data_IF_967161767023
#
_entry.id   IF_967161767023
#
_cell.length_a   1.000
_cell.length_b   1.000
_cell.length_c   1.000
_cell.angle_alpha   90.00
_cell.angle_beta   90.00
_cell.angle_gamma   90.00
#
_symmetry.space_group_name_H-M   'P 1'
#
loop_
_entity.id
_entity.type
_entity.pdbx_description
1 polymer ?
#
# COMPACT_ATOMS: atom_id res chain seq x y z
N UNK A 1 0.40 -12.67 2.45
CA UNK A 1 1.07 -11.51 1.88
C UNK A 1 1.06 -10.76 2.54
N UNK A 2 2.48 -10.46 3.43
CA UNK A 2 3.59 -9.64 4.77
C UNK A 2 3.90 -8.79 4.09
N UNK A 3 3.45 -7.09 4.43
CA UNK A 3 4.79 -6.21 4.08
C UNK A 3 4.72 -5.53 5.41
N UNK A 4 6.47 -5.49 5.39
CA UNK A 4 7.28 -5.36 6.68
C UNK A 4 6.55 -3.75 6.82
N UNK A 5 6.53 -3.79 8.45
CA UNK A 5 6.33 -2.20 9.09
C UNK A 5 7.09 -1.10 8.77
N UNK A 6 6.86 0.03 8.25
CA UNK A 6 7.84 0.95 7.73
C UNK A 6 8.12 0.85 6.04
N UNK A 7 7.70 -0.11 5.50
CA UNK A 7 7.98 -0.75 4.17
C UNK A 7 6.43 -0.18 3.11
N UNK A 8 6.80 0.24 2.01
CA UNK A 8 4.99 0.16 1.28
C UNK A 8 5.74 -0.68 -0.07
N UNK A 9 4.66 -0.92 -0.83
CA UNK A 9 4.28 -1.90 -2.05
C UNK A 9 3.49 -0.86 -2.73
N UNK A 10 3.99 -0.80 -4.10
CA UNK A 10 2.78 -0.62 -5.18
C UNK A 10 1.87 -1.18 -5.71
N UNK A 11 0.12 -1.02 -5.90
CA UNK A 11 -0.62 -1.66 -6.35
C UNK A 11 0.03 -2.96 -6.92
N UNK A 12 0.90 -2.34 -8.36
CA UNK A 12 1.49 -2.63 -9.77
C UNK A 12 2.45 -3.79 -8.97
N UNK A 13 3.16 -3.76 -7.66
CA UNK A 13 3.78 -4.42 -7.34
C UNK A 13 3.12 -5.60 -6.76
N UNK A 14 2.18 -5.36 -5.69
CA UNK A 14 1.09 -6.14 -5.27
C UNK A 14 0.57 -7.07 -6.47
N UNK A 15 -0.02 -6.88 -7.73
CA UNK A 15 -0.68 -7.48 -9.08
C UNK A 15 0.78 -8.44 -9.18
N UNK A 16 1.46 -7.55 -9.52
CA UNK A 16 2.61 -8.80 -9.87
C UNK A 16 3.49 -10.10 -8.61
N UNK A 17 2.97 -9.87 -7.63
CA UNK A 17 3.18 -10.55 -6.47
C UNK A 17 2.22 -11.72 -6.78
N UNK A 18 1.07 -11.70 -6.89
CA UNK A 18 -0.26 -12.42 -7.10
C UNK A 18 -0.39 -12.74 -8.53
N UNK A 19 0.55 -13.00 -9.68
CA UNK A 19 0.94 -13.80 -10.86
C UNK A 19 -0.27 -13.00 -11.61
N UNK A 20 -0.53 -11.47 -11.56
CA UNK A 20 -1.59 -10.86 -12.43
C UNK A 20 -0.86 -9.23 -12.39
N UNK A 21 0.04 -9.23 -13.69
CA UNK A 21 0.91 -8.27 -14.32
C UNK A 21 -0.10 -7.43 -14.96
N UNK A 22 -0.24 -5.79 -14.80
CA UNK A 22 -1.13 -5.33 -15.43
C UNK A 22 -2.02 -4.59 -14.94
N UNK A 23 -2.49 -5.46 -13.42
CA UNK A 23 -3.85 -5.63 -12.49
C UNK A 23 -3.79 -4.40 -11.59
N UNK A 24 -3.03 -3.79 -11.46
CA UNK A 24 -2.90 -2.59 -10.80
C UNK A 24 -4.09 -2.08 -10.18
N UNK A 25 -5.04 -1.65 -11.08
CA UNK A 25 -6.35 -1.05 -10.80
C UNK A 25 -6.81 -1.85 -9.82
N UNK A 26 -7.32 -3.22 -10.26
CA UNK A 26 -8.08 -4.11 -10.20
C UNK A 26 -7.53 -4.51 -8.57
N UNK A 27 -6.08 -4.37 -8.47
CA UNK A 27 -6.07 -4.57 -6.88
C UNK A 27 -5.97 -3.20 -6.37
N UNK A 28 -5.83 -2.34 -6.50
CA UNK A 28 -6.47 -1.05 -5.66
C UNK A 28 -7.89 -1.00 -5.13
N UNK A 29 -8.82 -1.38 -6.25
CA UNK A 29 -10.26 -1.73 -5.65
C UNK A 29 -10.36 -2.97 -4.89
N UNK A 30 -9.61 -3.66 -4.80
CA UNK A 30 -9.85 -5.17 -4.12
C UNK A 30 -9.15 -4.67 -2.44
N UNK A 31 -8.40 -4.03 -2.49
CA UNK A 31 -7.40 -2.85 -1.62
C UNK A 31 -8.72 -1.83 -0.56
N UNK A 32 -9.50 -1.33 -1.78
CA UNK A 32 -10.57 -0.23 -1.24
C UNK A 32 -11.91 -1.28 -0.41
N UNK A 33 -12.50 -2.16 -1.19
CA UNK A 33 -13.23 -3.06 -1.23
C UNK A 33 -12.81 -4.03 0.18
N UNK A 34 -11.58 -4.09 1.29
CA UNK A 34 -11.33 -4.62 2.39
C UNK A 34 -12.40 -4.26 3.40
N UNK A 35 -13.02 -4.91 3.91
CA UNK A 35 -13.68 -4.52 5.28
C UNK A 35 -13.09 -4.77 6.54
N UNK A 36 -11.50 -5.02 6.46
CA UNK A 36 -11.32 -5.10 7.51
C UNK A 36 -9.31 -4.31 7.50
N UNK A 37 -9.79 -3.14 7.41
CA UNK A 37 -8.82 -2.18 7.07
C UNK A 37 -7.55 -2.37 8.32
N UNK A 38 -7.13 -3.03 9.63
CA UNK A 38 -6.56 -2.48 10.32
C UNK A 38 -6.05 -4.26 10.33
N UNK A 39 -6.31 -5.35 10.05
CA UNK A 39 -5.83 -6.37 10.07
C UNK A 39 -5.41 -7.12 9.25
N UNK A 40 -5.49 -6.45 8.03
CA UNK A 40 -4.89 -6.35 6.62
C UNK A 40 -3.94 -5.05 6.37
N UNK A 41 -2.81 -5.22 6.35
CA UNK A 41 -1.74 -3.81 6.15
C UNK A 41 -2.15 -3.20 5.00
N UNK A 42 -3.48 -2.59 4.22
CA UNK A 42 -3.77 -1.97 3.20
C UNK A 42 -3.05 -0.78 3.38
N UNK A 43 -2.94 0.13 4.18
CA UNK A 43 -2.16 1.57 4.50
C UNK A 43 -0.75 1.27 3.76
N UNK A 44 -0.11 0.02 3.91
CA UNK A 44 1.30 -0.40 2.88
C UNK A 44 0.89 0.02 1.40
N UNK A 45 0.11 -0.26 1.32
CA UNK A 45 0.09 -0.28 -0.25
C UNK A 45 -0.62 1.35 -1.30
N UNK A 46 0.52 1.01 -1.58
CA UNK A 46 0.14 2.38 -2.41
C UNK A 46 0.36 3.04 -3.95
N UNK A 47 -0.50 3.71 -4.07
CA UNK A 47 -0.26 4.17 -5.67
C UNK A 47 1.32 4.74 -6.01
N UNK A 48 1.97 4.40 -7.37
CA UNK A 48 3.01 4.74 -8.11
C UNK A 48 3.50 6.28 -7.82
N UNK A 49 2.46 7.70 -7.61
CA UNK A 49 2.55 8.58 -7.63
C UNK A 49 2.28 9.40 -6.02
N UNK A 50 1.88 8.26 -5.39
CA UNK A 50 1.44 9.05 -4.19
C UNK A 50 0.69 7.52 -3.27
N UNK A 51 -0.15 8.47 -1.87
CA UNK A 51 -0.16 7.43 -0.93
C UNK A 51 -1.65 6.67 -1.83
N UNK A 52 -2.35 6.78 -2.59
CA UNK A 52 -3.54 6.44 -3.20
C UNK A 52 -4.77 5.99 -2.63
N UNK A 53 -5.73 5.67 -2.66
CA UNK A 53 -6.84 5.66 -1.69
C UNK A 53 -6.80 4.78 -0.23
N UNK A 54 -7.20 5.09 0.53
CA UNK A 54 -8.09 4.41 1.34
C UNK A 54 -8.96 4.62 2.43
N UNK A 55 -9.84 3.74 2.89
CA UNK A 55 -10.85 3.68 4.14
C UNK A 55 -12.33 4.27 3.06
N UNK A 56 -12.55 3.55 1.66
CA UNK A 56 -13.83 3.96 0.53
C UNK A 56 -13.11 4.98 0.50
N UNK A 57 -14.56 6.02 0.45
CA UNK A 57 -14.56 7.46 -0.22
C UNK A 57 -14.24 8.52 0.79
N UNK A 58 -14.21 7.63 2.23
CA UNK A 58 -14.14 8.99 3.16
C UNK A 58 -12.86 9.75 3.35
N UNK A 59 -13.66 11.38 3.93
CA UNK A 59 -12.35 12.57 3.29
C UNK A 59 -10.93 12.07 4.37
N UNK A 60 -11.20 11.70 5.05
CA UNK A 60 -10.61 11.12 6.09
C UNK A 60 -9.40 10.25 5.99
N UNK A 61 -9.82 9.60 4.83
CA UNK A 61 -8.97 8.03 4.80
C UNK A 61 -7.84 8.12 4.33
N UNK A 62 -7.10 9.48 3.10
CA UNK A 62 -6.05 9.77 3.48
C UNK A 62 -5.13 9.80 4.11
N UNK A 63 -5.48 10.75 5.05
CA UNK A 63 -5.12 11.69 6.36
C UNK A 63 -4.60 10.39 7.31
N UNK A 64 -5.99 9.60 7.62
CA UNK A 64 -5.46 8.47 8.59
C UNK A 64 -4.28 7.38 8.11
N UNK A 65 -4.28 7.33 6.97
CA UNK A 65 -3.46 6.15 5.88
C UNK A 65 -1.94 7.02 6.16
N UNK A 66 -1.88 8.32 6.07
CA UNK A 66 -0.63 8.77 6.17
C UNK A 66 0.02 8.56 7.49
N UNK A 67 -0.87 9.48 8.65
CA UNK A 67 -0.56 8.79 9.53
C UNK A 67 -0.19 7.27 10.17
N UNK A 68 -0.97 6.39 10.07
CA UNK A 68 -0.11 5.38 10.14
C UNK A 68 0.92 4.73 9.47
N UNK A 69 1.14 5.25 8.17
CA UNK A 69 2.70 4.98 7.63
C UNK A 69 3.62 5.82 8.29
N UNK A 70 3.63 7.07 8.53
CA UNK A 70 4.54 7.72 9.36
C UNK A 70 4.65 7.50 10.73
N UNK A 71 3.63 6.74 11.49
CA UNK A 71 3.78 5.87 12.79
C UNK A 71 4.37 4.68 12.48
N UNK A 72 4.52 4.12 11.59
CA UNK A 72 5.43 3.24 11.12
C UNK A 72 6.70 3.34 10.34
N UNK A 73 6.92 4.75 10.30
CA UNK A 73 8.43 4.96 9.62
C UNK A 73 8.24 5.07 8.43
N UNK A 74 7.42 5.46 7.47
CA UNK A 74 6.98 5.32 5.81
C UNK A 74 6.83 6.87 5.78
N UNK A 75 7.49 7.51 4.94
CA UNK A 75 7.11 8.98 4.69
C UNK A 75 6.96 8.87 3.37
N UNK A 76 6.22 9.80 2.47
CA UNK A 76 6.32 10.18 1.37
C UNK A 76 7.26 11.34 0.75
N UNK A 77 8.44 11.00 -0.39
CA UNK A 77 9.35 11.98 -0.36
C UNK A 77 8.65 13.33 -0.91
N UNK A 78 9.60 13.86 -1.43
CA UNK A 78 9.17 15.45 -2.21
C UNK A 78 8.53 15.18 -3.83
N UNK A 79 6.86 15.49 -4.09
CA UNK A 79 6.58 15.31 -4.78
C UNK A 79 5.42 14.28 -4.07
N UNK A 80 5.48 13.90 -3.20
CA UNK A 80 4.42 12.57 -2.72
C UNK A 80 4.68 10.86 -2.48
N UNK A 81 5.64 10.70 -3.37
CA UNK A 81 6.48 9.95 -3.38
C UNK A 81 6.78 8.96 -2.55
N UNK A 82 6.62 7.68 -2.49
CA UNK A 82 7.22 6.74 -1.73
C UNK A 82 8.46 6.80 -2.19
N UNK A 83 9.47 5.75 -0.94
CA UNK A 83 10.78 5.09 -1.39
C UNK A 83 10.69 4.07 -2.28
N UNK A 84 11.70 3.73 -3.36
CA UNK A 84 11.68 2.37 -3.78
C UNK A 84 10.89 0.80 -2.98
N UNK A 85 9.66 0.54 -3.90
CA UNK A 85 8.77 -0.54 -3.41
C UNK A 85 9.00 -1.61 -2.74
N UNK A 86 8.62 -2.01 -1.76
CA UNK A 86 9.82 -3.16 -0.89
C UNK A 86 9.26 -4.14 -2.48
N UNK A 87 10.21 -5.37 -2.69
CA UNK A 87 10.06 -6.24 -4.06
C UNK A 87 9.49 -7.14 -2.99
N UNK A 88 8.34 -7.89 -3.23
CA UNK A 88 7.32 -9.15 -2.89
C UNK A 88 8.55 -10.56 -2.86
N UNK A 89 9.88 -10.60 -3.53
CA UNK A 89 10.26 -11.66 -3.50
C UNK A 89 11.29 -11.59 -2.41
N UNK A 90 11.58 -10.59 -1.62
CA UNK A 90 12.31 -10.38 -0.22
C UNK A 90 11.85 -10.51 0.82
N UNK A 91 10.86 -11.23 0.92
CA UNK A 91 9.79 -11.65 2.18
C UNK A 91 10.91 -12.81 2.73
N UNK A 92 11.22 -12.59 3.99
CA UNK A 92 11.79 -14.76 4.43
C UNK A 92 10.85 -15.60 4.32
N UNK A 93 11.04 -15.91 4.07
CA UNK A 93 10.29 -17.70 4.18
C UNK A 93 10.25 -17.94 5.65
N UNK A 94 9.07 -17.26 6.12
CA UNK A 94 8.57 -17.67 7.88
C UNK A 94 7.43 -17.98 7.83
#
# INVERSE_FOLDING_TARGET
>A
MRIPRGRVVTYGTLARGVGRPGAARAAGAACRSNPVGLLIPCHRVVASGGPGGYSGSDPAGIPLKLSLLEIEGASPGPGGRFGPPFLLGELPAG
#
